data_IF_541480786453
#
_entry.id   IF_541480786453
#
_cell.length_a   1.000
_cell.length_b   1.000
_cell.length_c   1.000
_cell.angle_alpha   90.00
_cell.angle_beta   90.00
_cell.angle_gamma   90.00
#
_symmetry.space_group_name_H-M   'P 1'
#
loop_
_entity.id
_entity.type
_entity.pdbx_description
1 polymer ?
#
# COMPACT_ATOMS: atom_id res chain seq x y z
N UNK A 1 -1.69 4.62 -18.23
CA UNK A 1 -1.26 5.88 -17.74
C UNK A 1 0.51 5.44 -17.51
N UNK A 2 1.34 6.62 -17.54
CA UNK A 2 2.50 6.76 -17.59
C UNK A 2 3.05 7.50 -16.77
N UNK A 3 4.57 7.18 -15.59
CA UNK A 3 4.86 7.66 -14.59
C UNK A 3 6.32 8.24 -14.85
N UNK A 4 6.62 9.06 -14.93
CA UNK A 4 7.89 9.33 -14.28
C UNK A 4 8.28 9.58 -13.09
N UNK A 5 10.06 9.59 -13.32
CA UNK A 5 10.67 10.51 -11.48
C UNK A 5 10.51 11.60 -11.51
N UNK A 6 10.32 11.72 -10.34
CA UNK A 6 10.06 13.21 -9.49
C UNK A 6 11.49 13.85 -9.66
N UNK A 7 12.69 13.12 -10.10
CA UNK A 7 13.74 13.91 -10.35
C UNK A 7 14.46 14.41 -11.51
N UNK A 8 13.64 13.43 -12.30
CA UNK A 8 13.67 13.81 -13.83
C UNK A 8 14.48 13.64 -14.77
N UNK A 9 15.65 12.92 -14.34
CA UNK A 9 16.99 12.54 -14.82
C UNK A 9 16.74 10.83 -15.53
N UNK A 10 15.07 10.46 -15.32
CA UNK A 10 14.71 9.00 -15.87
C UNK A 10 13.55 9.91 -17.52
N UNK A 11 14.57 9.77 -18.54
CA UNK A 11 13.56 9.89 -19.61
C UNK A 11 12.33 9.32 -19.95
N UNK A 12 12.67 8.07 -19.75
CA UNK A 12 12.03 6.92 -20.07
C UNK A 12 10.28 6.72 -19.25
N UNK A 13 9.03 6.98 -19.65
CA UNK A 13 7.92 7.26 -18.77
C UNK A 13 7.65 5.37 -18.63
N UNK A 14 7.16 4.56 -17.10
CA UNK A 14 7.03 3.30 -17.05
C UNK A 14 5.92 3.23 -16.94
N UNK A 15 5.17 1.89 -17.15
CA UNK A 15 4.15 1.73 -17.17
C UNK A 15 3.69 1.56 -15.03
N UNK A 16 2.07 1.55 -14.56
CA UNK A 16 2.00 1.45 -13.28
C UNK A 16 2.55 0.05 -12.59
N UNK A 17 2.47 -0.99 -13.63
CA UNK A 17 2.79 -2.14 -12.69
C UNK A 17 4.49 -2.40 -12.98
N UNK A 18 5.14 -1.90 -13.79
CA UNK A 18 6.64 -1.28 -13.55
C UNK A 18 7.28 -0.69 -12.49
N UNK A 19 6.62 0.25 -12.77
CA UNK A 19 7.05 1.03 -11.66
C UNK A 19 6.71 0.37 -10.12
N UNK A 20 5.03 0.00 -9.50
CA UNK A 20 5.42 -0.94 -8.43
C UNK A 20 6.64 -1.86 -8.37
N UNK A 21 6.96 -2.87 -9.60
CA UNK A 21 8.05 -3.69 -9.33
C UNK A 21 9.50 -2.86 -9.12
N UNK A 22 9.90 -2.01 -9.44
CA UNK A 22 10.65 -1.12 -9.27
C UNK A 22 10.70 -0.54 -8.17
N UNK A 23 10.20 0.23 -7.40
CA UNK A 23 9.80 1.02 -6.55
C UNK A 23 10.42 2.26 -6.77
N UNK A 24 11.92 2.29 -6.16
CA UNK A 24 12.47 3.58 -6.23
C UNK A 24 13.44 3.89 -7.58
N UNK A 25 12.67 4.88 -8.09
CA UNK A 25 13.43 5.67 -9.85
C UNK A 25 15.19 5.11 -9.68
N UNK A 26 15.61 5.01 -10.41
CA UNK A 26 17.24 4.89 -10.64
C UNK A 26 17.78 5.92 -10.43
N UNK A 27 17.58 7.24 -10.30
CA UNK A 27 17.72 8.21 -9.87
C UNK A 27 17.62 9.05 -8.12
N UNK A 28 17.08 7.67 -7.75
CA UNK A 28 16.76 8.31 -6.41
C UNK A 28 15.29 8.70 -5.88
N UNK A 29 14.56 9.26 -7.16
CA UNK A 29 13.20 9.75 -7.11
C UNK A 29 12.31 8.98 -6.66
N UNK A 30 11.08 9.33 -6.39
CA UNK A 30 9.53 8.89 -6.60
C UNK A 30 9.15 8.55 -8.02
N UNK A 31 7.81 7.52 -8.41
CA UNK A 31 7.23 7.81 -9.25
C UNK A 31 6.49 8.37 -9.22
N UNK A 32 5.94 9.31 -10.47
CA UNK A 32 4.43 9.75 -10.35
C UNK A 32 3.70 9.61 -11.47
N UNK A 33 2.84 10.02 -11.94
CA UNK A 33 2.08 10.21 -12.93
C UNK A 33 2.47 11.14 -14.01
N UNK A 34 2.77 11.33 -15.28
CA UNK A 34 2.81 12.12 -16.01
C UNK A 34 1.56 12.99 -16.32
N UNK A 35 0.76 12.69 -16.45
CA UNK A 35 -0.68 13.28 -16.58
C UNK A 35 -1.33 12.98 -15.51
N UNK A 36 -2.07 14.05 -14.53
CA UNK A 36 -2.66 13.67 -13.76
C UNK A 36 -3.87 13.08 -14.18
N UNK A 37 -5.16 11.80 -13.70
CA UNK A 37 -6.11 11.24 -14.53
C UNK A 37 -7.30 12.49 -13.73
N UNK A 38 -8.16 12.87 -15.12
CA UNK A 38 -9.19 13.52 -15.09
C UNK A 38 -10.28 12.92 -15.63
N UNK A 39 -10.96 11.95 -15.01
CA UNK A 39 -11.86 10.85 -15.31
C UNK A 39 -12.94 11.76 -15.52
N UNK A 40 -14.07 11.67 -16.15
CA UNK A 40 -15.96 11.99 -15.77
C UNK A 40 -16.49 11.24 -14.97
N UNK A 41 -16.24 11.35 -13.88
CA UNK A 41 -17.25 11.06 -12.70
C UNK A 41 -18.97 12.17 -11.53
N UNK A 42 -19.60 10.96 -11.47
CA UNK A 42 -21.00 11.79 -10.59
C UNK A 42 -20.15 11.41 -9.45
N UNK A 43 -20.00 12.55 -8.62
CA UNK A 43 -19.16 12.43 -7.08
C UNK A 43 -20.89 11.79 -6.48
N UNK A 44 -21.84 11.87 -6.55
CA UNK A 44 -23.57 11.41 -6.12
C UNK A 44 -23.26 9.77 -5.91
N UNK A 45 -22.80 9.33 -6.90
CA UNK A 45 -22.81 7.78 -7.35
C UNK A 45 -21.57 7.35 -6.47
N UNK A 46 -20.21 7.80 -7.06
CA UNK A 46 -19.16 7.53 -6.28
C UNK A 46 -19.24 7.52 -4.30
N UNK A 47 -19.81 8.31 -3.97
CA UNK A 47 -19.84 8.29 -2.42
C UNK A 47 -21.01 7.44 -1.98
N UNK A 48 -21.51 6.54 -2.56
CA UNK A 48 -22.72 5.66 -2.78
C UNK A 48 -22.30 4.39 -2.23
N UNK A 49 -21.09 3.98 -3.21
CA UNK A 49 -20.16 3.06 -3.78
C UNK A 49 -19.65 1.94 -2.47
N UNK A 50 -19.56 0.72 -1.63
CA UNK A 50 -18.66 0.43 -0.91
C UNK A 50 -17.44 0.86 -0.73
N UNK A 51 -16.52 0.41 0.13
CA UNK A 51 -15.17 0.82 -0.20
C UNK A 51 -14.20 0.04 -0.56
N UNK A 52 -14.76 -1.21 -0.97
CA UNK A 52 -13.63 -1.82 -1.82
C UNK A 52 -14.16 -0.95 -3.44
N UNK A 53 -15.28 -1.02 -3.94
CA UNK A 53 -15.71 -0.48 -4.91
C UNK A 53 -15.12 0.56 -5.41
N UNK A 54 -15.34 1.29 -4.68
CA UNK A 54 -14.70 3.21 -4.80
C UNK A 54 -13.16 2.67 -4.88
N UNK A 55 -12.50 2.31 -4.03
CA UNK A 55 -10.88 1.88 -4.29
C UNK A 55 -10.76 1.53 -5.68
N UNK A 56 -11.43 0.49 -6.11
CA UNK A 56 -11.34 -0.01 -7.58
C UNK A 56 -11.57 0.99 -8.39
N UNK A 57 -12.72 1.78 -8.15
CA UNK A 57 -12.64 2.65 -9.36
C UNK A 57 -11.82 3.61 -9.14
N UNK A 58 -11.07 4.62 -8.20
CA UNK A 58 -10.04 5.14 -7.87
C UNK A 58 -8.72 4.48 -8.41
N UNK A 59 -8.87 3.18 -8.14
CA UNK A 59 -7.46 2.59 -8.77
C UNK A 59 -7.13 2.31 -9.79
N UNK A 60 -7.72 2.56 -10.75
CA UNK A 60 -8.24 1.81 -11.98
C UNK A 60 -7.73 2.97 -13.05
N UNK A 61 -8.15 4.58 -12.20
CA UNK A 61 -7.57 5.76 -13.28
C UNK A 61 -6.51 5.87 -13.13
N UNK A 62 -5.29 5.04 -12.19
CA UNK A 62 -3.76 5.27 -12.23
C UNK A 62 -3.53 4.42 -12.27
N UNK A 63 -3.94 2.79 -12.08
CA UNK A 63 -3.02 1.64 -12.83
C UNK A 63 -4.09 0.89 -13.80
N UNK A 64 -3.87 1.58 -14.48
CA UNK A 64 -4.96 0.94 -16.06
C UNK A 64 -4.18 0.08 -16.78
N UNK A 65 -2.79 -0.14 -16.58
CA UNK A 65 -2.53 -1.31 -17.12
C UNK A 65 -2.44 -2.94 -16.83
N UNK A 66 -3.27 -2.32 -15.46
CA UNK A 66 -4.08 -4.11 -14.55
C UNK A 66 -5.33 -4.05 -14.80
N UNK A 67 -5.55 -5.19 -14.97
CA UNK A 67 -7.08 -5.73 -15.70
C UNK A 67 -7.84 -5.28 -14.79
N UNK A 68 -9.25 -5.04 -15.01
CA UNK A 68 -9.98 -3.96 -13.57
C UNK A 68 -10.50 -5.71 -13.11
N UNK A 69 -10.15 -6.64 -13.59
CA UNK A 69 -10.95 -7.94 -12.19
C UNK A 69 -9.68 -8.32 -11.36
N UNK A 70 -8.65 -7.87 -12.09
CA UNK A 70 -7.52 -7.99 -11.01
C UNK A 70 -7.22 -6.82 -9.91
N UNK A 71 -7.37 -5.81 -10.16
CA UNK A 71 -7.96 -4.50 -9.36
C UNK A 71 -9.22 -4.90 -8.28
N UNK A 72 -10.38 -5.14 -8.78
CA UNK A 72 -11.63 -5.66 -7.92
C UNK A 72 -11.22 -6.70 -6.96
N UNK A 73 -10.21 -7.64 -7.42
CA UNK A 73 -9.49 -9.07 -6.71
C UNK A 73 -8.57 -8.56 -5.15
N UNK A 74 -7.67 -7.98 -6.00
CA UNK A 74 -7.03 -6.95 -4.57
C UNK A 74 -7.65 -6.15 -3.94
N UNK A 75 -8.68 -5.11 -4.25
CA UNK A 75 -9.08 -4.34 -3.37
C UNK A 75 -10.20 -5.18 -2.49
N UNK A 76 -10.83 -6.21 -2.93
CA UNK A 76 -11.84 -7.44 -2.20
C UNK A 76 -10.80 -8.03 -1.01
N UNK A 77 -10.14 -8.34 -1.21
CA UNK A 77 -8.54 -9.06 -0.26
C UNK A 77 -8.32 -8.18 0.23
N UNK A 78 -7.47 -7.07 -0.06
CA UNK A 78 -6.92 -5.79 0.95
C UNK A 78 -7.87 -5.28 1.79
N UNK A 79 -9.41 -4.58 1.58
CA UNK A 79 -10.31 -4.40 2.47
C UNK A 79 -11.67 -5.26 2.83
N UNK A 80 -11.06 -6.19 3.04
CA UNK A 80 -12.05 -7.57 3.68
C UNK A 80 -11.90 -7.85 5.08
N UNK A 81 -12.55 -8.79 6.16
CA UNK A 81 -12.59 -8.86 7.42
C UNK A 81 -11.47 -8.73 8.34
N UNK A 82 -10.06 -8.40 7.99
CA UNK A 82 -8.96 -8.02 8.44
C UNK A 82 -8.90 -6.32 9.44
N UNK A 83 -10.38 -5.79 8.79
CA UNK A 83 -10.65 -4.39 9.36
C UNK A 83 -12.00 -5.04 10.52
N UNK A 84 -12.21 -3.41 11.45
CA UNK A 84 -13.23 -3.48 12.49
C UNK A 84 -14.18 -2.51 12.35
N UNK A 85 -14.41 -1.97 11.04
CA UNK A 85 -14.88 -1.27 10.33
C UNK A 85 -15.28 -1.61 8.99
N UNK A 86 -16.87 -1.84 8.70
CA UNK A 86 -17.14 -2.24 7.28
C UNK A 86 -17.21 -0.77 6.04
N UNK A 87 -16.72 0.80 6.60
CA UNK A 87 -16.13 1.24 5.85
C UNK A 87 -15.32 2.04 5.63
N UNK A 88 -14.08 1.06 6.55
CA UNK A 88 -12.74 0.87 6.30
C UNK A 88 -11.72 2.61 7.00
N UNK A 89 -12.55 3.85 6.52
CA UNK A 89 -11.88 4.45 6.85
C UNK A 89 -13.25 5.49 7.35
N UNK A 90 -13.95 5.75 8.26
CA UNK A 90 -15.24 6.21 8.97
C UNK A 90 -14.86 7.58 8.87
N UNK A 91 -15.95 8.46 8.57
CA UNK A 91 -15.88 10.02 8.90
C UNK A 91 -17.07 10.00 10.25
N UNK A 92 -16.51 10.27 11.42
CA UNK A 92 -17.20 10.61 12.74
C UNK A 92 -17.07 12.11 12.62
N UNK A 93 -18.44 12.35 13.17
CA UNK A 93 -18.79 14.45 13.03
C UNK A 93 -18.81 14.29 14.69
N UNK A 94 -18.27 15.44 15.19
CA UNK A 94 -17.89 16.35 16.74
C UNK A 94 -19.25 17.04 16.05
N UNK A 95 -19.36 17.78 17.44
CA UNK A 95 -20.73 18.75 17.58
C UNK A 95 -20.15 20.09 17.25
N UNK A 96 -18.91 20.43 17.06
CA UNK A 96 -18.55 21.84 16.98
C UNK A 96 -18.04 22.09 15.87
N UNK A 97 -18.77 20.87 14.58
CA UNK A 97 -18.43 21.23 13.51
C UNK A 97 -17.36 20.91 12.98
N UNK A 98 -16.21 19.96 13.34
CA UNK A 98 -15.47 18.72 13.22
C UNK A 98 -15.53 17.83 12.73
N UNK A 99 -14.93 17.20 11.84
CA UNK A 99 -14.90 15.77 11.50
C UNK A 99 -13.55 15.29 11.44
N UNK A 100 -13.38 14.04 11.80
CA UNK A 100 -12.44 13.02 11.90
C UNK A 100 -12.67 12.09 11.35
N UNK A 101 -11.72 12.06 10.18
CA UNK A 101 -11.32 10.98 9.11
C UNK A 101 -10.43 9.64 10.21
N UNK A 102 -11.17 8.43 10.00
CA UNK A 102 -10.74 7.51 11.60
C UNK A 102 -10.02 6.62 10.29
N UNK A 103 -8.60 6.48 10.85
CA UNK A 103 -7.94 5.78 9.68
C UNK A 103 -7.07 4.81 11.02
N UNK A 104 -7.23 4.24 11.66
CA UNK A 104 -6.90 3.09 12.68
C UNK A 104 -7.34 1.97 13.07
N UNK A 105 -8.92 2.00 12.11
CA UNK A 105 -9.58 0.63 12.05
C UNK A 105 -8.55 -0.74 11.22
N UNK A 106 -7.96 -0.46 10.87
CA UNK A 106 -6.87 -2.01 10.21
C UNK A 106 -6.24 -2.61 11.36
N UNK A 107 -5.39 -3.56 10.52
CA UNK A 107 -5.19 -4.76 11.58
C UNK A 107 -3.69 -4.53 12.29
N UNK A 108 -3.07 -3.60 11.90
CA UNK A 108 -2.27 -2.87 12.44
C UNK A 108 -2.69 -1.30 13.59
N UNK A 109 -3.57 -1.09 13.47
CA UNK A 109 -3.98 -0.16 14.37
C UNK A 109 -3.63 1.15 13.91
N UNK A 110 -2.74 1.38 12.49
CA UNK A 110 -2.36 2.69 11.62
C UNK A 110 -2.66 2.91 10.61
N UNK A 111 -2.52 4.02 10.49
CA UNK A 111 -3.23 4.73 8.99
C UNK A 111 -2.33 4.22 7.80
N UNK A 112 -1.29 3.55 7.68
CA UNK A 112 -0.47 2.90 6.87
C UNK A 112 -1.12 1.31 6.23
N UNK A 113 -1.94 0.99 6.94
CA UNK A 113 -2.46 -0.03 6.87
C UNK A 113 -3.02 -0.25 5.63
N UNK A 114 -4.32 1.26 5.31
CA UNK A 114 -4.69 1.41 3.83
C UNK A 114 -3.86 1.24 2.60
N UNK A 115 -2.76 1.94 2.82
CA UNK A 115 -1.66 1.16 2.03
C UNK A 115 -1.16 0.16 1.73
N UNK A 116 -0.79 0.12 3.24
CA UNK A 116 -0.32 -1.78 2.94
C UNK A 116 -0.97 -2.77 3.05
N UNK A 117 -1.72 -2.73 3.50
CA UNK A 117 -3.04 -3.95 2.95
C UNK A 117 -2.82 -3.92 1.03
N UNK A 118 -3.22 -2.61 0.15
CA UNK A 118 -3.18 -2.91 -1.29
C UNK A 118 -1.64 -3.27 -1.63
N UNK A 119 -0.64 -2.57 -1.27
CA UNK A 119 0.39 -2.86 -1.76
C UNK A 119 0.83 -3.91 -2.76
N UNK A 120 0.23 -5.01 -1.46
CA UNK A 120 1.06 -6.75 -1.79
C UNK A 120 0.06 -7.23 -2.85
N UNK A 121 -1.42 -6.49 -3.17
CA UNK A 121 -2.17 -6.97 -3.66
C UNK A 121 -1.83 -6.48 -5.34
N UNK A 122 -0.99 -5.17 -5.36
CA UNK A 122 -0.72 -4.68 -6.20
C UNK A 122 0.87 -5.41 -6.54
N UNK A 123 1.50 -5.65 -5.94
CA UNK A 123 2.88 -6.15 -6.12
C UNK A 123 2.49 -7.56 -6.62
N UNK A 124 1.75 -8.62 -6.21
CA UNK A 124 1.83 -9.42 -6.91
C UNK A 124 1.01 -9.96 -8.09
N UNK A 125 0.71 -9.33 -8.61
CA UNK A 125 -0.11 -8.87 -9.79
C UNK A 125 1.15 -8.41 -11.07
N UNK A 126 1.45 -7.22 -10.33
CA UNK A 126 2.73 -6.62 -10.92
C UNK A 126 3.69 -7.30 -11.53
N UNK A 127 4.69 -8.47 -10.46
CA UNK A 127 4.98 -9.33 -10.86
C UNK A 127 4.75 -10.19 -12.31
N UNK A 128 3.64 -10.51 -12.08
CA UNK A 128 3.08 -11.39 -12.94
C UNK A 128 2.94 -10.84 -14.32
N UNK A 129 2.62 -9.60 -14.43
CA UNK A 129 2.55 -8.56 -15.37
C UNK A 129 3.99 -8.17 -15.90
N UNK A 130 4.71 -8.21 -15.57
CA UNK A 130 6.16 -7.92 -15.93
C UNK A 130 6.76 -9.35 -16.00
N UNK A 131 6.72 -10.52 -16.33
CA UNK A 131 6.92 -11.60 -15.99
C UNK A 131 8.55 -12.01 -14.93
N UNK A 132 8.44 -11.22 -13.84
CA UNK A 132 9.52 -10.91 -12.93
C UNK A 132 9.52 -12.68 -12.54
N UNK A 133 10.74 -13.23 -12.24
CA UNK A 133 11.22 -14.39 -11.96
C UNK A 133 12.01 -14.20 -11.06
N UNK A 134 12.08 -13.68 -10.11
CA UNK A 134 12.89 -13.49 -9.13
C UNK A 134 11.70 -12.97 -7.64
N UNK A 135 11.65 -13.62 -6.33
CA UNK A 135 11.56 -12.66 -5.02
C UNK A 135 11.52 -11.03 -5.55
N UNK A 136 10.95 -10.59 -4.83
CA UNK A 136 10.90 -9.17 -4.27
C UNK A 136 11.27 -8.75 -3.10
N UNK A 137 12.50 -8.10 -2.63
CA UNK A 137 12.61 -7.33 -1.22
C UNK A 137 11.98 -6.29 -0.52
N UNK A 138 11.41 -6.43 -0.07
CA UNK A 138 10.91 -5.11 0.56
C UNK A 138 11.54 -4.85 1.75
N UNK A 139 12.92 -3.78 1.82
CA UNK A 139 13.19 -2.89 2.27
C UNK A 139 12.74 -1.53 3.23
N UNK A 140 12.43 -1.53 4.75
CA UNK A 140 11.83 -0.60 5.05
C UNK A 140 12.67 -0.61 6.57
N UNK A 141 13.53 0.52 6.38
CA UNK A 141 14.29 1.45 7.95
C UNK A 141 13.00 2.25 8.48
N UNK A 142 12.13 2.04 9.79
CA UNK A 142 11.32 2.43 10.19
C UNK A 142 11.78 2.27 12.05
N UNK A 143 10.93 3.55 12.25
CA UNK A 143 10.38 3.83 14.17
C UNK A 143 9.56 2.98 14.43
N UNK A 144 8.94 2.10 13.90
CA UNK A 144 7.54 1.65 14.34
C UNK A 144 6.51 1.48 12.94
N UNK A 145 5.21 2.07 13.48
CA UNK A 145 4.18 1.73 12.45
C UNK A 145 4.30 0.93 11.07
N UNK A 146 5.23 1.84 10.55
CA UNK A 146 5.40 1.38 9.01
C UNK A 146 6.35 0.26 8.51
N UNK A 147 7.23 -0.49 9.55
CA UNK A 147 7.24 -1.67 10.01
C UNK A 147 6.73 -2.50 10.00
N UNK A 148 5.53 -2.65 11.11
CA UNK A 148 4.74 -3.44 11.42
C UNK A 148 3.50 -3.64 10.43
N UNK A 149 3.44 -2.79 10.12
CA UNK A 149 1.96 -2.90 8.59
C UNK A 149 2.22 -3.09 7.18
N UNK A 150 4.14 -3.11 7.12
CA UNK A 150 4.21 -3.45 6.10
C UNK A 150 4.90 -5.21 6.61
N UNK A 151 4.96 -5.74 7.32
CA UNK A 151 5.38 -7.01 7.70
C UNK A 151 4.04 -7.84 7.77
N UNK A 152 2.79 -7.06 8.48
CA UNK A 152 1.40 -7.41 8.32
C UNK A 152 1.00 -7.34 6.69
N UNK A 153 1.02 -6.72 5.99
CA UNK A 153 0.45 -6.78 4.73
C UNK A 153 1.41 -7.76 3.80
N UNK A 154 2.20 -8.04 4.12
CA UNK A 154 3.29 -9.22 2.88
C UNK A 154 3.90 -10.14 3.67
N UNK A 155 2.82 -10.63 4.91
CA UNK A 155 3.22 -11.77 5.73
C UNK A 155 2.55 -12.73 4.57
N UNK A 156 3.61 -13.80 4.88
CA UNK A 156 3.51 -14.89 3.76
C UNK A 156 3.15 -15.04 1.90
N UNK A 157 3.20 -13.41 1.57
CA UNK A 157 3.10 -13.28 0.59
C UNK A 157 3.59 -13.95 -0.38
N UNK A 158 3.45 -14.54 -1.33
CA UNK A 158 4.52 -15.67 -2.13
C UNK A 158 5.10 -14.32 -3.19
N UNK A 159 6.30 -14.44 -3.63
CA UNK A 159 7.56 -14.06 -4.68
C UNK A 159 7.95 -12.74 -3.85
N UNK A 160 7.87 -12.62 -1.63
CA UNK A 160 8.08 -11.68 -1.65
C UNK A 160 8.72 -11.95 -0.55
N UNK A 161 9.54 -10.88 -0.02
CA UNK A 161 11.06 -10.94 1.35
C UNK A 161 10.66 -9.80 2.31
N UNK A 162 10.36 -9.81 3.38
CA UNK A 162 10.43 -8.04 4.39
C UNK A 162 11.47 -7.96 5.15
N UNK A 163 12.32 -7.51 5.07
CA UNK A 163 13.46 -6.99 5.68
C UNK A 163 13.02 -5.44 6.63
N UNK A 164 12.82 -5.36 7.50
CA UNK A 164 12.52 -4.33 8.37
C UNK A 164 13.74 -3.84 9.54
N UNK A 165 14.12 -2.92 9.11
CA UNK A 165 15.53 -2.05 9.72
C UNK A 165 14.67 -1.13 10.72
N UNK A 166 15.04 -1.37 11.96
CA UNK A 166 14.50 -0.88 12.92
C UNK A 166 15.69 -0.06 14.25
N UNK A 167 16.03 1.35 14.45
CA UNK A 167 16.34 1.43 15.83
C UNK A 167 16.62 0.82 16.71
N UNK A 168 17.87 0.54 17.79
CA UNK A 168 17.41 -0.14 18.85
C UNK A 168 17.32 1.03 19.82
N UNK A 169 16.55 0.12 20.98
CA UNK A 169 15.75 0.93 21.74
C UNK A 169 15.40 2.84 21.14
N UNK A 170 14.91 3.05 20.04
CA UNK A 170 14.43 3.39 19.72
C UNK A 170 13.00 3.74 19.01
N UNK A 171 12.16 2.49 19.15
CA UNK A 171 10.85 1.53 18.91
C UNK A 171 10.57 2.08 20.43
N UNK A 172 8.84 2.05 20.83
CA UNK A 172 8.45 1.75 21.69
C UNK A 172 8.29 0.50 22.24
N UNK A 173 7.96 -0.50 23.24
CA UNK A 173 8.26 -1.51 23.00
C UNK A 173 6.90 -2.14 23.19
N UNK A 174 5.77 -1.45 22.98
CA UNK A 174 4.42 -2.02 22.11
C UNK A 174 4.86 -1.97 20.89
N UNK A 175 5.21 -0.79 20.11
CA UNK A 175 5.42 -1.45 18.82
C UNK A 175 6.67 -2.64 18.10
N UNK A 176 7.17 -2.37 19.05
CA UNK A 176 8.68 -3.59 19.06
C UNK A 176 8.05 -4.64 19.08
N UNK A 177 6.85 -4.65 19.94
CA UNK A 177 6.09 -6.30 20.03
C UNK A 177 5.09 -6.32 18.90
N UNK A 178 4.82 -5.93 18.51
CA UNK A 178 3.73 -5.77 17.38
C UNK A 178 4.48 -6.19 15.92
N UNK A 179 5.91 -5.66 16.18
CA UNK A 179 6.40 -5.97 14.62
C UNK A 179 7.13 -7.20 14.95
N UNK A 180 8.02 -7.07 15.97
CA UNK A 180 8.51 -9.03 16.39
C UNK A 180 7.08 -10.19 16.82
N UNK A 181 6.36 -9.92 16.64
CA UNK A 181 4.27 -10.62 16.64
C UNK A 181 4.23 -10.91 15.11
N UNK A 182 4.69 -10.31 14.58
CA UNK A 182 3.80 -10.43 13.58
C UNK A 182 3.95 -11.67 12.74
N UNK A 183 2.94 -12.71 12.02
CA UNK A 183 3.48 -14.11 11.83
C UNK A 183 3.98 -13.93 10.22
N UNK A 184 4.73 -14.73 10.04
CA UNK A 184 5.25 -15.21 8.61
C UNK A 184 6.49 -15.52 8.53
N UNK A 185 6.90 -16.61 7.04
CA UNK A 185 8.44 -17.24 6.92
C UNK A 185 9.02 -16.18 6.75
N UNK A 186 8.60 -15.52 5.47
CA UNK A 186 8.99 -14.36 4.70
C UNK A 186 9.68 -12.68 5.31
N UNK A 187 9.68 -12.63 6.93
CA UNK A 187 9.36 -11.55 7.80
C UNK A 187 10.91 -11.93 8.36
N UNK A 188 11.34 -10.35 7.87
CA UNK A 188 12.80 -10.52 9.05
C UNK A 188 13.00 -8.92 9.54
N UNK A 189 12.85 -9.06 11.17
CA UNK A 189 13.29 -7.42 11.68
C UNK A 189 14.59 -7.71 12.32
N UNK A 190 15.32 -6.70 11.93
CA UNK A 190 16.68 -6.59 12.27
C UNK A 190 17.01 -5.06 12.91
N UNK A 191 17.37 -4.90 14.29
CA UNK A 191 18.17 -3.74 15.21
C UNK A 191 19.30 -3.00 14.40
N UNK A 192 19.35 -2.19 14.41
CA UNK A 192 20.33 -1.40 13.98
C UNK A 192 20.97 -0.18 14.99
N UNK A 193 22.44 -0.08 15.50
CA UNK A 193 22.64 0.65 16.11
C UNK A 193 22.90 2.21 15.62
#
# INVERSE_FOLDING_TARGET
MNYRSTRGNVKDALKSSDAVVQGLAPDGGLYVPVDFPKPAYDLEKLIQLPYQKLAQTILQWFFNDYPAEQLADGTTKAYADQWDDDSIAPLSRQKAGFNYLELYHGPTLAFKDIALQMLPQLMTKAIKLNGVNRDIVILTATSGDTGTASMRGFSNVDGTQVIVFYPDGGVSPVQLKQMLGQPGQNLTAVAVQ
#
